data_IF_172485109183
#
_entry.id   IF_172485109183
#
_cell.length_a   1.000
_cell.length_b   1.000
_cell.length_c   1.000
_cell.angle_alpha   90.00
_cell.angle_beta   90.00
_cell.angle_gamma   90.00
#
_symmetry.space_group_name_H-M   'P 1'
#
loop_
_entity.id
_entity.type
_entity.pdbx_description
1 polymer ?
#
# COMPACT_ATOMS: atom_id res chain seq x y z
N UNK A 1 -5.06 -10.20 -25.35
CA UNK A 1 -5.27 -10.89 -23.91
C UNK A 1 -4.53 -9.63 -22.34
N UNK A 2 -6.01 -9.51 -22.14
CA UNK A 2 -6.06 -8.10 -21.15
C UNK A 2 -5.75 -9.15 -20.04
N UNK A 3 -4.89 -7.79 -18.87
CA UNK A 3 -4.41 -9.01 -17.97
C UNK A 3 -6.20 -8.43 -16.67
N UNK A 4 -6.19 -9.31 -16.13
CA UNK A 4 -7.34 -9.55 -15.20
C UNK A 4 -7.14 -8.66 -13.86
N UNK A 5 -8.46 -7.75 -13.66
CA UNK A 5 -8.35 -7.34 -12.32
C UNK A 5 -8.67 -7.64 -11.54
N UNK A 6 -7.75 -7.79 -10.29
CA UNK A 6 -8.00 -8.27 -8.95
C UNK A 6 -6.77 -8.50 -8.01
N UNK A 7 -6.54 -7.19 -6.95
CA UNK A 7 -5.94 -7.12 -6.63
C UNK A 7 -6.60 -6.51 -4.41
N UNK A 8 -7.43 -6.24 -4.94
CA UNK A 8 -8.05 -5.69 -3.61
C UNK A 8 -9.33 -6.68 -3.16
N UNK A 9 -9.76 -7.29 -3.97
CA UNK A 9 -10.69 -8.66 -3.49
C UNK A 9 -10.45 -9.15 -2.19
N UNK A 10 -9.57 -9.46 -2.06
CA UNK A 10 -9.68 -10.42 -1.23
C UNK A 10 -9.70 -10.64 0.65
N UNK A 11 -8.38 -9.12 0.81
CA UNK A 11 -8.03 -8.87 1.92
C UNK A 11 -8.91 -8.49 2.79
N UNK A 12 -9.76 -7.50 2.41
CA UNK A 12 -11.11 -6.99 3.10
C UNK A 12 -11.93 -7.98 3.02
N UNK A 13 -12.21 -8.90 1.96
CA UNK A 13 -13.37 -10.04 1.90
C UNK A 13 -12.84 -11.28 3.27
N UNK A 14 -11.41 -11.41 3.12
CA UNK A 14 -11.06 -11.97 3.90
C UNK A 14 -11.09 -11.86 5.91
N UNK A 15 -10.53 -11.01 6.15
CA UNK A 15 -11.03 -10.34 7.27
C UNK A 15 -12.81 -10.16 7.58
N UNK A 16 -13.21 -10.04 6.85
CA UNK A 16 -14.53 -10.15 6.54
C UNK A 16 -15.49 -11.66 6.37
N UNK A 17 -14.92 -12.70 5.82
CA UNK A 17 -15.16 -14.21 5.23
C UNK A 17 -14.12 -15.18 6.17
N UNK A 18 -13.83 -14.63 7.16
CA UNK A 18 -13.76 -16.27 8.17
C UNK A 18 -15.07 -16.49 8.86
N UNK A 19 -15.40 -17.58 6.88
CA UNK A 19 -16.30 -18.35 6.99
C UNK A 19 -16.57 -19.24 8.05
N UNK A 20 -17.33 -19.33 9.38
CA UNK A 20 -17.25 -20.34 10.03
C UNK A 20 -18.66 -20.82 9.68
N UNK A 21 -18.60 -21.70 8.95
CA UNK A 21 -20.38 -22.23 8.95
C UNK A 21 -20.12 -23.57 10.00
N UNK A 22 -21.53 -23.45 10.73
CA UNK A 22 -21.73 -24.45 12.43
C UNK A 22 -20.85 -25.77 12.29
N UNK A 23 -20.59 -26.21 10.98
CA UNK A 23 -20.06 -27.91 11.16
C UNK A 23 -18.81 -27.36 10.48
N UNK A 24 -18.08 -26.79 9.87
CA UNK A 24 -16.71 -26.58 9.38
C UNK A 24 -15.54 -26.91 10.73
N UNK A 25 -15.08 -27.34 10.88
CA UNK A 25 -13.88 -27.79 12.41
C UNK A 25 -12.30 -27.71 11.57
N UNK A 26 -12.31 -27.25 10.63
CA UNK A 26 -10.76 -27.38 9.84
C UNK A 26 -10.74 -25.42 9.63
N UNK A 27 -9.46 -24.76 10.11
CA UNK A 27 -9.21 -23.39 9.62
C UNK A 27 -7.89 -23.79 8.59
N UNK A 28 -8.63 -23.65 7.80
CA UNK A 28 -7.48 -23.27 6.42
C UNK A 28 -7.20 -21.89 6.81
N UNK A 29 -6.05 -21.52 7.04
CA UNK A 29 -5.19 -20.23 7.37
C UNK A 29 -4.84 -19.82 5.92
N UNK A 30 -5.12 -18.91 5.37
CA UNK A 30 -4.51 -18.45 4.59
C UNK A 30 -3.87 -17.43 5.09
N UNK A 31 -2.71 -17.70 4.41
CA UNK A 31 -1.34 -16.76 4.25
C UNK A 31 -0.98 -15.15 3.48
N UNK A 32 -2.24 -13.83 4.56
CA UNK A 32 -2.76 -12.97 3.91
C UNK A 32 -1.60 -12.15 3.42
N UNK A 33 -0.06 -12.66 3.18
CA UNK A 33 0.50 -11.69 2.39
C UNK A 33 1.04 -12.28 1.19
N UNK A 34 0.23 -13.78 0.67
CA UNK A 34 0.81 -14.19 -0.76
C UNK A 34 -0.21 -14.05 -0.89
N UNK A 35 -1.35 -13.40 -0.96
CA UNK A 35 -2.42 -12.93 -1.87
C UNK A 35 -2.19 -11.71 -2.40
N UNK A 36 -1.37 -10.64 -2.34
CA UNK A 36 -1.18 -9.40 -2.52
C UNK A 36 -0.33 -9.49 -3.88
N UNK A 37 0.99 -10.28 -4.49
CA UNK A 37 1.61 -10.46 -5.69
C UNK A 37 0.26 -10.83 -6.68
N UNK A 38 0.07 -9.72 -7.80
CA UNK A 38 -0.05 -10.07 -9.27
C UNK A 38 0.81 -10.97 -9.99
N UNK A 39 2.22 -11.37 -9.45
CA UNK A 39 2.77 -12.76 -9.62
C UNK A 39 2.65 -13.95 -9.25
N UNK A 40 2.11 -13.55 -8.05
CA UNK A 40 1.60 -14.74 -7.57
C UNK A 40 0.91 -16.07 -8.31
N UNK A 41 1.28 -17.25 -8.79
CA UNK A 41 0.32 -18.06 -8.88
C UNK A 41 -0.64 -18.55 -8.43
N UNK A 42 -1.33 -18.23 -7.27
CA UNK A 42 -1.74 -18.41 -6.53
C UNK A 42 -3.37 -17.23 -6.08
N UNK A 43 -3.32 -16.35 -7.25
CA UNK A 43 -4.17 -15.65 -7.30
C UNK A 43 -5.63 -15.47 -7.58
N UNK A 44 -6.30 -15.21 -6.66
CA UNK A 44 -7.98 -15.72 -6.66
C UNK A 44 -8.74 -15.64 -7.91
N UNK A 45 -8.91 -15.96 -8.87
CA UNK A 45 -10.18 -15.67 -10.46
C UNK A 45 -11.07 -15.74 -9.48
N UNK A 46 -12.12 -14.85 -10.54
CA UNK A 46 -13.38 -14.69 -10.89
C UNK A 46 -13.88 -15.71 -11.12
N UNK A 47 -13.80 -16.78 -11.86
CA UNK A 47 -13.83 -18.55 -11.65
C UNK A 47 -13.71 -18.97 -10.44
N UNK A 48 -12.59 -18.67 -9.47
CA UNK A 48 -12.36 -19.52 -8.35
C UNK A 48 -13.10 -18.80 -6.92
N UNK A 49 -13.51 -17.26 -7.32
CA UNK A 49 -14.22 -16.76 -6.91
C UNK A 49 -15.85 -16.81 -6.41
N UNK A 50 -16.20 -17.89 -7.87
CA UNK A 50 -18.03 -17.97 -7.99
C UNK A 50 -17.61 -19.49 -7.33
N UNK A 51 -16.71 -20.32 -7.45
CA UNK A 51 -16.64 -21.51 -7.08
C UNK A 51 -16.42 -21.75 -5.82
N UNK A 52 -15.91 -20.55 -4.93
CA UNK A 52 -15.72 -20.79 -3.32
C UNK A 52 -17.09 -19.88 -3.09
N UNK A 53 -18.36 -19.63 -3.85
CA UNK A 53 -19.31 -18.95 -3.12
C UNK A 53 -20.64 -19.49 -3.89
N UNK A 54 -20.47 -20.60 -5.04
CA UNK A 54 -21.31 -21.39 -5.08
C UNK A 54 -21.83 -23.00 -4.77
N UNK A 55 -20.74 -23.30 -3.61
CA UNK A 55 -21.09 -24.35 -2.77
C UNK A 55 -21.52 -24.25 -1.30
N UNK A 56 -22.71 -23.52 -1.27
CA UNK A 56 -23.59 -23.44 -0.04
C UNK A 56 -24.81 -22.96 -0.14
N UNK A 57 -25.78 -23.84 0.23
CA UNK A 57 -26.93 -23.91 -0.13
C UNK A 57 -27.97 -22.26 0.44
N UNK A 58 -27.00 -21.35 1.21
CA UNK A 58 -27.88 -20.27 1.73
C UNK A 58 -27.05 -19.21 0.60
N UNK A 59 -26.16 -18.93 0.30
CA UNK A 59 -25.54 -17.16 -0.45
C UNK A 59 -25.85 -17.27 -1.93
N UNK A 60 -26.53 -16.31 -2.03
CA UNK A 60 -26.96 -15.58 -3.60
C UNK A 60 -25.53 -15.03 -4.44
N UNK A 61 -24.79 -15.16 -4.50
CA UNK A 61 -23.59 -14.41 -5.59
C UNK A 61 -24.42 -13.95 -6.71
N UNK A 62 -24.39 -12.68 -7.11
CA UNK A 62 -24.90 -11.94 -8.59
C UNK A 62 -23.87 -11.04 -8.73
N UNK A 63 -23.28 -11.20 -9.87
CA UNK A 63 -22.49 -10.03 -10.54
C UNK A 63 -23.42 -9.04 -11.43
N UNK A 64 -23.14 -7.58 -11.25
CA UNK A 64 -23.78 -6.54 -12.20
C UNK A 64 -23.21 -6.04 -12.54
N UNK A 65 -23.06 -4.89 -13.96
CA UNK A 65 -22.38 -4.22 -14.33
C UNK A 65 -22.96 -2.68 -14.35
N UNK A 66 -22.63 -2.13 -14.33
CA UNK A 66 -23.14 -0.32 -13.78
C UNK A 66 -21.95 0.48 -14.43
N UNK A 67 -22.85 2.05 -14.44
CA UNK A 67 -21.85 3.11 -14.59
C UNK A 67 -21.62 3.80 -13.40
N UNK A 68 -20.53 4.49 -12.83
CA UNK A 68 -20.35 5.24 -11.79
C UNK A 68 -20.95 6.62 -12.13
N UNK A 69 -20.87 7.45 -11.65
CA UNK A 69 -21.51 8.93 -11.91
C UNK A 69 -20.65 9.66 -12.48
N UNK A 70 -19.77 9.47 -12.23
CA UNK A 70 -18.18 9.95 -13.61
C UNK A 70 -18.50 9.20 -15.65
N UNK A 71 -19.57 8.45 -15.02
CA UNK A 71 -19.53 7.44 -16.44
C UNK A 71 -18.62 6.28 -16.86
N UNK A 72 -18.16 6.15 -15.89
CA UNK A 72 -16.66 4.97 -16.12
C UNK A 72 -17.63 3.76 -15.86
N UNK A 73 -17.15 2.81 -15.94
CA UNK A 73 -17.79 0.96 -16.34
C UNK A 73 -17.15 0.97 -14.42
N UNK A 74 -18.49 -0.16 -13.69
CA UNK A 74 -18.15 -0.47 -12.44
C UNK A 74 -18.67 -1.84 -12.56
N UNK A 75 -18.16 -2.92 -11.90
CA UNK A 75 -18.14 -3.82 -11.40
C UNK A 75 -19.12 -4.24 -10.42
N UNK A 76 -19.71 -4.90 -10.13
CA UNK A 76 -20.46 -4.77 -8.49
C UNK A 76 -21.05 -6.72 -8.34
N UNK A 77 -20.21 -6.87 -7.42
CA UNK A 77 -20.29 -8.41 -6.69
C UNK A 77 -21.58 -8.03 -5.74
N UNK A 78 -22.31 -8.22 -5.54
CA UNK A 78 -23.35 -8.28 -4.79
C UNK A 78 -23.61 -9.85 -4.20
N UNK A 79 -23.59 -9.61 -2.57
CA UNK A 79 -23.52 -11.28 -1.97
C UNK A 79 -24.81 -10.98 -0.98
N UNK A 80 -25.86 -11.54 -1.43
CA UNK A 80 -26.67 -11.74 -0.05
C UNK A 80 -26.47 -13.36 0.85
N UNK A 81 -26.10 -12.84 1.85
CA UNK A 81 -26.19 -14.37 3.13
C UNK A 81 -27.17 -14.75 3.43
N UNK A 82 -27.68 -15.59 3.44
CA UNK A 82 -28.89 -16.61 4.16
C UNK A 82 -28.46 -16.80 5.81
N UNK A 83 -29.02 -16.58 6.63
CA UNK A 83 -29.10 -16.82 8.07
C UNK A 83 -27.32 -17.80 8.15
N UNK A 84 -26.77 -16.74 8.82
CA UNK A 84 -25.53 -17.80 9.72
C UNK A 84 -24.41 -17.26 8.68
N UNK A 85 -24.14 -16.20 8.23
CA UNK A 85 -22.92 -15.49 7.97
C UNK A 85 -21.98 -14.50 8.77
N UNK A 86 -21.16 -14.77 9.38
CA UNK A 86 -20.71 -14.16 10.29
C UNK A 86 -18.93 -13.70 9.67
N UNK A 87 -18.53 -12.24 9.91
CA UNK A 87 -17.73 -11.38 10.12
C UNK A 87 -17.19 -11.48 10.97
N UNK A 88 -15.18 -12.42 11.26
CA UNK A 88 -14.74 -12.18 12.13
C UNK A 88 -13.67 -11.20 12.16
N UNK A 89 -13.93 -10.11 12.83
CA UNK A 89 -13.26 -8.70 13.53
C UNK A 89 -12.14 -8.74 14.48
N UNK A 90 -11.24 -8.95 14.68
CA UNK A 90 -10.65 -9.38 15.55
C UNK A 90 -10.77 -10.44 16.28
N UNK A 91 -11.29 -9.92 17.82
CA UNK A 91 -11.73 -11.38 18.62
C UNK A 91 -13.17 -11.69 18.62
N UNK A 92 -13.93 -10.22 17.54
CA UNK A 92 -15.36 -10.85 17.91
C UNK A 92 -15.81 -11.23 16.36
N UNK A 93 -17.17 -11.92 16.42
CA UNK A 93 -17.76 -12.59 15.31
C UNK A 93 -19.20 -11.80 14.85
N UNK A 94 -19.16 -10.93 13.93
CA UNK A 94 -20.27 -10.27 13.87
C UNK A 94 -21.32 -11.26 13.32
N UNK A 95 -22.66 -10.66 13.19
CA UNK A 95 -23.75 -11.41 12.33
C UNK A 95 -23.83 -10.31 10.70
N UNK A 96 -23.35 -10.72 9.40
CA UNK A 96 -23.52 -10.18 8.36
C UNK A 96 -24.60 -10.79 7.51
N UNK A 97 -25.33 -9.69 7.14
CA UNK A 97 -27.08 -9.79 6.52
C UNK A 97 -26.39 -9.66 4.82
N UNK A 98 -25.77 -8.66 4.40
CA UNK A 98 -25.71 -8.65 3.36
C UNK A 98 -24.25 -8.20 2.56
N UNK A 99 -23.41 -8.54 1.75
CA UNK A 99 -22.25 -7.81 1.42
C UNK A 99 -22.25 -7.09 0.20
N UNK A 100 -21.73 -6.02 -0.29
CA UNK A 100 -21.65 -5.68 -1.82
C UNK A 100 -20.36 -4.93 -1.96
N UNK A 101 -19.99 -5.40 -3.02
CA UNK A 101 -18.43 -5.15 -3.65
C UNK A 101 -18.89 -4.79 -5.02
N UNK A 102 -18.13 -2.89 -4.91
CA UNK A 102 -18.12 -2.19 -5.96
C UNK A 102 -16.77 -2.36 -6.97
N UNK A 103 -16.65 -2.52 -7.80
CA UNK A 103 -14.66 -2.59 -8.59
C UNK A 103 -14.67 -1.49 -9.94
N UNK A 104 -14.18 -0.60 -9.95
CA UNK A 104 -13.51 0.23 -11.07
C UNK A 104 -13.25 -1.35 -11.74
N UNK A 105 -13.60 -0.54 -12.83
CA UNK A 105 -13.17 -1.67 -14.27
C UNK A 105 -12.11 -1.49 -14.62
N UNK A 106 -10.63 -0.85 -14.26
CA UNK A 106 -9.41 -0.23 -14.21
C UNK A 106 -8.67 -1.31 -13.59
N UNK A 107 -9.52 -1.53 -12.11
CA UNK A 107 -8.60 -2.51 -10.66
C UNK A 107 -8.16 -1.62 -10.15
N UNK A 108 -8.59 -0.43 -10.12
CA UNK A 108 -7.53 0.60 -9.09
C UNK A 108 -8.16 0.99 -7.90
N UNK A 109 -9.72 0.73 -7.97
CA UNK A 109 -10.76 1.17 -6.68
C UNK A 109 -11.72 0.48 -6.43
N UNK A 110 -11.77 0.18 -5.24
CA UNK A 110 -13.14 -0.77 -4.72
C UNK A 110 -13.87 0.06 -3.69
N UNK A 111 -14.62 -0.11 -3.45
CA UNK A 111 -16.00 -0.03 -2.60
C UNK A 111 -16.75 -0.95 -1.74
N UNK A 112 -16.69 -1.47 -0.24
CA UNK A 112 -17.27 -2.71 0.16
C UNK A 112 -18.59 -1.96 1.32
N UNK A 113 -19.51 -2.62 1.10
CA UNK A 113 -20.48 -2.29 1.67
C UNK A 113 -20.96 -3.38 2.53
N UNK A 114 -21.00 -3.32 3.81
CA UNK A 114 -21.04 -4.61 4.76
C UNK A 114 -22.54 -4.07 5.67
N UNK A 115 -23.56 -5.02 5.75
CA UNK A 115 -24.59 -4.64 6.68
C UNK A 115 -24.66 -6.18 7.70
N UNK A 116 -24.70 -5.24 8.72
CA UNK A 116 -24.80 -5.90 10.52
C UNK A 116 -26.17 -5.86 10.54
N UNK A 117 -26.75 -7.14 11.23
CA UNK A 117 -28.13 -6.89 11.65
C UNK A 117 -28.31 -7.21 13.07
N UNK A 118 -26.82 -6.42 14.21
CA UNK A 118 -27.50 -5.89 15.00
C UNK A 118 -27.30 -5.12 16.33
N UNK A 119 -27.74 -4.13 16.51
CA UNK A 119 -27.05 -2.90 17.30
C UNK A 119 -26.03 -3.59 18.44
N UNK A 120 -25.68 -4.77 19.07
CA UNK A 120 -24.86 -4.90 20.03
C UNK A 120 -23.56 -5.00 18.97
N UNK A 121 -23.70 -6.01 17.60
CA UNK A 121 -22.53 -5.92 16.77
C UNK A 121 -22.03 -4.16 16.12
N UNK A 122 -22.65 -3.40 16.60
CA UNK A 122 -22.59 -2.00 16.18
C UNK A 122 -21.17 -1.35 17.24
N UNK A 123 -21.62 -1.28 18.32
CA UNK A 123 -20.70 -1.09 19.86
C UNK A 123 -19.21 -1.04 20.00
N UNK A 124 -19.53 -2.84 19.65
CA UNK A 124 -18.79 -3.54 19.71
C UNK A 124 -17.30 -3.08 17.80
N UNK A 125 -18.31 -3.40 17.09
CA UNK A 125 -17.41 -3.05 15.87
C UNK A 125 -16.80 -1.62 15.97
N UNK A 126 -17.95 -0.31 16.43
CA UNK A 126 -16.97 0.72 16.43
C UNK A 126 -15.86 1.02 17.13
N UNK A 127 -16.11 0.09 18.66
CA UNK A 127 -14.78 0.70 19.45
C UNK A 127 -13.66 -0.43 18.96
N UNK A 128 -13.83 -1.26 18.01
CA UNK A 128 -12.88 -1.79 17.30
C UNK A 128 -11.96 -1.00 16.11
N UNK A 129 -12.80 0.01 15.52
CA UNK A 129 -12.39 0.61 14.71
C UNK A 129 -11.80 1.74 15.26
N UNK A 130 -11.96 2.29 16.33
CA UNK A 130 -11.69 3.60 17.00
C UNK A 130 -10.13 2.58 17.72
N UNK A 131 -10.16 1.28 17.96
CA UNK A 131 -8.54 0.72 18.29
C UNK A 131 -7.70 0.54 16.98
N UNK A 132 -8.14 0.38 15.86
CA UNK A 132 -7.35 0.05 14.22
C UNK A 132 -7.07 1.56 14.29
N UNK A 133 -8.32 1.95 13.75
CA UNK A 133 -7.82 3.67 13.17
C UNK A 133 -8.09 4.85 13.82
N UNK A 134 -7.82 4.53 15.27
CA UNK A 134 -7.52 6.15 15.99
C UNK A 134 -9.16 6.58 15.89
N UNK A 135 -9.42 7.65 16.74
CA UNK A 135 -10.47 8.83 16.83
C UNK A 135 -11.47 9.10 15.61
N UNK A 136 -12.78 8.52 15.83
CA UNK A 136 -13.60 8.50 14.70
C UNK A 136 -13.66 10.35 14.47
N UNK A 137 -14.74 10.63 13.40
CA UNK A 137 -14.87 12.00 12.97
C UNK A 137 -16.75 11.54 12.74
N UNK A 138 -17.27 12.81 13.25
CA UNK A 138 -18.97 12.77 12.77
C UNK A 138 -18.60 13.82 11.39
N UNK A 139 -19.34 12.59 10.46
CA UNK A 139 -19.91 13.13 9.11
C UNK A 139 -21.22 14.22 8.94
N UNK A 140 -22.02 14.06 10.01
CA UNK A 140 -23.50 14.49 10.00
C UNK A 140 -24.54 13.56 10.44
N UNK A 141 -25.88 13.49 9.84
CA UNK A 141 -27.04 12.30 10.09
C UNK A 141 -27.69 12.14 9.33
N UNK A 142 -27.70 10.46 8.99
CA UNK A 142 -28.70 10.37 8.56
C UNK A 142 -30.10 10.32 8.85
N UNK A 143 -31.02 11.24 8.00
CA UNK A 143 -32.21 10.97 8.90
C UNK A 143 -33.47 10.02 7.94
N UNK A 144 -33.94 9.14 9.43
CA UNK A 144 -34.77 7.72 8.75
C UNK A 144 -36.39 8.14 7.99
N UNK A 145 -36.80 6.99 7.34
CA UNK A 145 -37.90 7.32 7.11
C UNK A 145 -38.91 7.21 7.90
N UNK A 146 -38.88 6.84 9.00
CA UNK A 146 -39.62 7.38 10.53
C UNK A 146 -39.15 8.27 11.39
N UNK A 147 -38.46 9.39 10.74
CA UNK A 147 -38.41 10.89 11.27
C UNK A 147 -36.54 10.38 11.72
N UNK A 148 -36.68 9.98 12.44
CA UNK A 148 -35.28 9.26 13.29
C UNK A 148 -34.23 9.87 12.65
N UNK A 149 -32.92 10.50 13.43
CA UNK A 149 -31.62 10.79 13.00
C UNK A 149 -30.63 9.91 13.93
N UNK A 150 -29.52 9.16 12.80
CA UNK A 150 -28.43 8.53 13.37
C UNK A 150 -27.36 9.31 13.18
N UNK A 151 -26.23 9.16 13.53
CA UNK A 151 -25.11 9.63 13.26
C UNK A 151 -24.48 8.80 12.21
N UNK A 152 -23.26 9.47 11.32
CA UNK A 152 -22.46 9.01 10.20
C UNK A 152 -21.11 9.08 11.05
N UNK A 153 -20.64 8.10 11.32
CA UNK A 153 -19.37 8.20 11.64
C UNK A 153 -18.38 7.57 10.56
N UNK A 154 -16.99 8.60 10.32
CA UNK A 154 -15.95 8.13 9.77
C UNK A 154 -14.50 8.14 10.32
N UNK A 155 -14.14 6.96 9.94
CA UNK A 155 -12.56 6.92 10.32
C UNK A 155 -11.75 7.02 8.87
N UNK A 156 -10.39 7.55 8.90
CA UNK A 156 -9.59 7.96 8.00
C UNK A 156 -8.51 7.23 8.61
N UNK A 157 -7.84 6.62 7.34
CA UNK A 157 -6.69 5.71 7.23
C UNK A 157 -5.53 6.41 5.90
N UNK A 158 -4.50 6.33 5.61
CA UNK A 158 -3.65 6.24 4.48
C UNK A 158 -4.14 5.38 3.29
N UNK A 159 -4.94 4.17 3.90
CA UNK A 159 -4.94 2.89 2.72
C UNK A 159 -6.58 3.40 2.64
N UNK A 160 -7.48 3.64 3.15
CA UNK A 160 -8.99 3.10 3.69
C UNK A 160 -9.68 4.26 4.27
N UNK A 161 -10.72 4.08 3.73
CA UNK A 161 -11.61 4.99 4.55
C UNK A 161 -12.90 4.17 4.81
N UNK A 162 -13.67 4.24 5.68
CA UNK A 162 -14.07 3.37 6.87
C UNK A 162 -15.24 4.13 7.48
N UNK A 163 -16.90 4.24 6.65
CA UNK A 163 -18.17 4.75 7.00
C UNK A 163 -18.95 4.22 7.84
N UNK A 164 -19.24 4.56 9.18
CA UNK A 164 -20.59 3.24 9.41
C UNK A 164 -21.68 4.22 9.76
N UNK A 165 -23.08 4.05 9.56
CA UNK A 165 -24.33 4.57 10.03
C UNK A 165 -25.52 3.51 9.55
N UNK A 166 -26.92 3.87 10.37
CA UNK A 166 -27.54 3.26 10.35
C UNK A 166 -28.53 3.22 9.07
N UNK A 167 -28.80 2.17 8.64
CA UNK A 167 -30.21 1.83 7.74
C UNK A 167 -31.18 1.19 8.34
N UNK A 168 -32.12 2.19 8.76
CA UNK A 168 -33.13 1.00 9.74
C UNK A 168 -32.97 0.26 11.03
N UNK A 169 -32.88 -1.00 10.61
CA UNK A 169 -32.12 -1.88 11.84
C UNK A 169 -31.16 -2.35 11.59
N UNK A 170 -30.50 -2.12 10.63
CA UNK A 170 -29.38 -2.27 10.27
C UNK A 170 -27.99 -1.71 9.79
N UNK A 171 -27.10 -2.06 10.49
CA UNK A 171 -25.83 -1.03 10.35
C UNK A 171 -24.96 -1.65 9.64
N UNK A 172 -24.88 -0.13 8.57
CA UNK A 172 -23.83 -0.05 7.32
C UNK A 172 -22.82 0.21 7.18
N UNK A 173 -21.83 -0.48 7.24
CA UNK A 173 -20.77 -0.42 6.68
C UNK A 173 -19.76 -0.15 5.43
N UNK A 174 -19.47 1.13 4.98
CA UNK A 174 -18.52 1.29 3.88
C UNK A 174 -16.82 1.56 3.83
N UNK A 175 -16.47 1.01 3.41
CA UNK A 175 -15.22 0.80 3.51
C UNK A 175 -14.43 0.74 2.21
N UNK A 176 -13.87 2.20 1.56
CA UNK A 176 -13.58 2.72 0.45
C UNK A 176 -11.93 3.34 0.01
N UNK A 177 -11.58 2.45 -1.05
CA UNK A 177 -9.95 2.70 -1.14
C UNK A 177 -10.22 4.38 -1.62
N UNK A 178 -9.32 5.37 -0.79
CA UNK A 178 -9.65 6.60 -0.97
C UNK A 178 -9.58 7.08 -2.30
N UNK A 179 -9.00 6.40 -3.48
CA UNK A 179 -9.04 6.41 -5.13
C UNK A 179 -10.45 6.70 -6.12
N UNK A 180 -11.69 5.58 -4.67
CA UNK A 180 -12.57 5.39 -5.43
C UNK A 180 -13.35 6.43 -4.99
N UNK A 181 -14.25 7.18 -6.18
CA UNK A 181 -15.00 8.07 -6.48
C UNK A 181 -16.14 8.21 -5.45
N UNK A 182 -15.65 8.99 -4.26
CA UNK A 182 -16.80 8.97 -3.25
C UNK A 182 -18.26 9.62 -3.65
N UNK A 183 -18.44 10.17 -4.61
CA UNK A 183 -19.55 11.03 -4.93
C UNK A 183 -20.75 9.42 -5.44
N UNK A 184 -19.88 8.74 -5.47
CA UNK A 184 -20.85 7.20 -5.51
C UNK A 184 -21.10 6.32 -4.36
N UNK A 185 -20.63 7.41 -3.36
CA UNK A 185 -21.26 7.28 -1.66
C UNK A 185 -22.37 7.85 -1.52
N UNK A 186 -23.63 7.61 -1.70
CA UNK A 186 -24.96 8.70 -1.42
C UNK A 186 -25.35 10.15 -2.30
N UNK A 187 -26.68 9.98 -2.30
CA UNK A 187 -27.08 11.29 -2.71
C UNK A 187 -27.41 11.32 -1.18
N UNK A 188 -26.57 12.40 -0.65
CA UNK A 188 -26.32 13.64 0.11
C UNK A 188 -27.48 14.71 -0.18
N UNK A 189 -28.46 15.15 -0.04
CA UNK A 189 -29.12 16.09 -1.09
C UNK A 189 -28.50 17.46 0.12
N UNK A 190 -27.74 17.65 -1.11
CA UNK A 190 -26.61 18.89 -0.59
C UNK A 190 -27.18 19.75 0.35
N UNK A 191 -26.40 19.66 1.18
CA UNK A 191 -25.82 20.56 2.37
C UNK A 191 -24.16 20.39 1.92
N UNK A 192 -23.74 21.13 1.12
CA UNK A 192 -22.30 21.53 1.08
C UNK A 192 -21.99 22.68 2.10
N UNK A 193 -21.50 21.44 3.43
CA UNK A 193 -20.22 22.40 4.09
C UNK A 193 -19.20 22.74 2.63
N UNK A 194 -18.85 23.57 2.61
CA UNK A 194 -17.32 24.01 1.75
C UNK A 194 -16.46 23.38 2.60
N UNK A 195 -16.12 22.29 2.93
CA UNK A 195 -14.64 21.98 3.19
C UNK A 195 -13.89 22.02 1.69
N UNK A 196 -13.06 23.52 1.99
CA UNK A 196 -11.98 23.56 0.75
C UNK A 196 -11.30 22.18 1.04
N UNK A 197 -11.05 21.17 -0.28
CA UNK A 197 -10.05 20.37 -0.05
C UNK A 197 -8.95 20.94 0.63
N UNK A 198 -8.17 20.87 1.39
CA UNK A 198 -7.09 20.62 1.66
C UNK A 198 -6.35 19.18 1.13
N UNK A 199 -6.05 19.27 -0.25
CA UNK A 199 -5.67 18.66 -1.28
C UNK A 199 -4.81 17.65 -0.53
N UNK A 200 -5.03 16.74 0.06
CA UNK A 200 -4.14 15.73 0.46
C UNK A 200 -3.36 15.80 -0.65
N UNK A 201 -1.80 16.22 -0.88
CA UNK A 201 -0.94 15.94 -2.55
C UNK A 201 -0.76 14.54 -1.63
N UNK A 202 -1.49 13.94 -2.34
CA UNK A 202 -0.47 11.72 -2.49
C UNK A 202 0.53 12.51 -3.75
N UNK A 203 1.49 12.50 -3.13
CA UNK A 203 2.65 12.35 -3.45
C UNK A 203 2.99 11.33 -4.51
N UNK A 204 3.02 12.04 -6.11
CA UNK A 204 3.34 11.06 -7.14
C UNK A 204 4.29 9.96 -6.19
N UNK A 205 4.27 8.76 -6.81
CA UNK A 205 5.57 8.29 -6.98
C UNK A 205 6.77 8.26 -7.05
N UNK A 206 7.94 8.80 -6.53
CA UNK A 206 8.89 8.84 -7.23
C UNK A 206 10.08 7.69 -7.79
N UNK A 207 9.97 7.79 -9.05
CA UNK A 207 10.49 7.20 -10.01
C UNK A 207 11.81 7.04 -10.05
N UNK A 208 13.04 6.46 -9.33
CA UNK A 208 14.52 6.39 -9.34
C UNK A 208 15.25 5.72 -10.16
N UNK A 209 14.55 5.06 -11.34
CA UNK A 209 15.16 4.49 -12.66
C UNK A 209 16.25 5.38 -13.25
N UNK A 210 16.04 6.83 -13.67
CA UNK A 210 16.32 7.48 -14.16
C UNK A 210 18.31 7.05 -13.74
N UNK A 211 18.44 7.20 -12.17
CA UNK A 211 19.50 7.16 -11.44
C UNK A 211 20.18 5.43 -11.76
N UNK A 212 19.66 4.76 -12.66
CA UNK A 212 20.43 3.64 -12.99
C UNK A 212 21.00 4.07 -14.47
N UNK A 213 20.91 4.83 -14.98
CA UNK A 213 21.45 5.22 -16.32
C UNK A 213 22.77 5.86 -15.72
N UNK A 214 24.05 4.68 -15.45
CA UNK A 214 25.12 4.99 -15.18
C UNK A 214 26.01 5.78 -15.99
N UNK A 215 26.20 5.47 -17.56
CA UNK A 215 26.65 6.60 -17.78
C UNK A 215 26.36 8.42 -17.64
N UNK A 216 25.10 8.53 -17.86
CA UNK A 216 24.54 9.75 -17.17
C UNK A 216 24.25 10.48 -16.07
N UNK A 217 24.23 9.38 -14.94
CA UNK A 217 24.66 9.76 -13.75
C UNK A 217 25.59 9.87 -13.34
N UNK A 218 26.84 9.69 -13.38
CA UNK A 218 28.48 9.99 -12.72
C UNK A 218 28.43 11.81 -13.64
N UNK A 219 27.78 11.98 -14.57
CA UNK A 219 27.55 13.65 -15.27
C UNK A 219 26.72 14.00 -14.68
N UNK A 220 25.95 14.19 -13.96
CA UNK A 220 24.99 14.82 -12.86
C UNK A 220 25.34 16.08 -12.45
N UNK A 221 24.74 17.10 -12.59
CA UNK A 221 25.25 17.84 -11.86
C UNK A 221 24.12 18.60 -10.85
N UNK A 222 23.74 19.21 -9.75
CA UNK A 222 22.45 19.53 -8.82
C UNK A 222 21.80 20.38 -10.14
N UNK A 223 21.93 20.90 -10.49
CA UNK A 223 21.10 21.21 -11.64
C UNK A 223 20.49 20.32 -12.27
N UNK A 224 20.96 19.19 -13.09
CA UNK A 224 20.32 18.66 -13.79
C UNK A 224 19.53 17.17 -12.66
N UNK A 225 19.70 17.47 -11.71
CA UNK A 225 18.94 16.70 -10.76
C UNK A 225 17.37 17.83 -10.25
N UNK A 226 17.72 18.41 -10.10
CA UNK A 226 16.57 19.67 -9.91
C UNK A 226 15.57 19.70 -11.09
N UNK A 227 16.35 19.82 -12.46
CA UNK A 227 15.66 19.50 -13.45
C UNK A 227 14.43 18.15 -13.70
N UNK A 228 15.30 17.00 -13.28
CA UNK A 228 15.00 15.73 -13.30
C UNK A 228 13.13 15.17 -12.49
N UNK A 229 13.81 15.90 -11.09
CA UNK A 229 12.68 15.42 -10.43
C UNK A 229 12.08 16.70 -9.35
N UNK A 230 11.35 17.28 -10.36
CA UNK A 230 10.34 18.56 -10.32
C UNK A 230 8.64 17.77 -10.03
N UNK A 231 8.35 18.19 -9.01
CA UNK A 231 6.56 18.33 -9.10
C UNK A 231 6.38 19.25 -8.85
N UNK A 232 5.22 19.12 -10.21
CA UNK A 232 4.24 19.88 -10.70
C UNK A 232 2.80 20.51 -9.60
N UNK A 233 2.94 20.78 -8.61
CA UNK A 233 1.82 21.46 -7.43
C UNK A 233 0.70 21.91 -7.95
N UNK A 234 -0.64 22.08 -7.64
CA UNK A 234 -1.43 22.20 -8.15
C UNK A 234 -1.37 24.02 -8.12
N UNK A 235 -1.13 24.60 -7.71
CA UNK A 235 -0.71 26.13 -7.70
C UNK A 235 0.59 26.68 -8.77
N UNK A 236 0.92 25.62 -9.19
CA UNK A 236 1.92 25.55 -10.63
C UNK A 236 3.26 26.09 -9.98
N UNK A 237 3.66 26.11 -8.56
CA UNK A 237 4.83 26.04 -7.88
C UNK A 237 5.60 24.98 -7.92
N UNK A 238 6.79 24.77 -8.52
CA UNK A 238 7.82 23.65 -9.30
C UNK A 238 8.46 23.59 -8.01
N UNK A 239 8.23 22.37 -6.74
CA UNK A 239 9.31 21.89 -6.43
C UNK A 239 9.98 20.51 -6.14
N UNK A 240 11.02 20.62 -5.56
CA UNK A 240 12.24 19.37 -6.05
C UNK A 240 11.20 18.10 -4.96
N UNK A 241 11.32 16.81 -5.49
CA UNK A 241 10.84 15.59 -5.04
C UNK A 241 12.13 15.45 -3.92
N UNK A 242 13.40 16.17 -3.89
CA UNK A 242 13.94 16.09 -2.42
C UNK A 242 14.49 17.18 -2.36
N UNK A 243 15.24 16.75 -1.28
CA UNK A 243 16.02 18.21 -0.61
C UNK A 243 17.51 18.22 -0.25
N UNK A 244 17.95 19.26 -0.37
CA UNK A 244 19.65 19.42 -0.10
C UNK A 244 19.45 19.48 1.17
N UNK A 245 20.75 18.50 1.56
CA UNK A 245 20.77 18.17 3.05
C UNK A 245 22.05 19.68 3.46
N UNK A 246 22.67 20.44 2.46
CA UNK A 246 23.57 21.48 2.84
C UNK A 246 23.33 22.36 1.88
N UNK A 247 23.61 23.78 1.79
CA UNK A 247 23.73 24.88 1.24
C UNK A 247 24.22 24.66 0.40
N UNK A 248 24.94 24.48 0.02
CA UNK A 248 26.38 24.28 -1.29
C UNK A 248 26.10 23.11 -2.21
N UNK A 249 25.00 22.35 -1.47
CA UNK A 249 24.29 21.41 -2.67
C UNK A 249 25.19 20.36 -3.28
N UNK A 250 26.01 19.80 -1.94
CA UNK A 250 27.02 18.76 -1.44
C UNK A 250 26.11 17.37 -1.66
N UNK A 251 24.84 17.37 -1.22
CA UNK A 251 24.00 15.76 -1.02
C UNK A 251 22.79 16.11 -0.97
N UNK A 252 21.95 15.80 -1.87
CA UNK A 252 20.43 15.66 -2.35
C UNK A 252 20.22 14.05 -1.58
N UNK A 253 19.07 14.26 -0.77
CA UNK A 253 18.05 13.13 0.04
C UNK A 253 16.76 13.48 -0.70
N UNK A 254 16.36 11.94 -0.67
CA UNK A 254 14.92 11.64 -1.06
C UNK A 254 14.92 10.88 0.22
N UNK A 255 13.48 11.08 0.59
CA UNK A 255 12.95 10.15 1.38
C UNK A 255 11.54 10.36 1.38
N UNK A 256 10.60 9.24 1.99
CA UNK A 256 9.27 9.09 2.10
C UNK A 256 8.67 9.70 2.74
N UNK A 257 9.29 10.64 3.69
CA UNK A 257 8.85 11.92 4.75
C UNK A 257 9.53 13.09 3.74
N UNK A 258 8.82 13.95 2.78
CA UNK A 258 9.47 14.93 1.99
C UNK A 258 9.20 16.18 3.17
N UNK A 259 8.70 16.18 4.13
CA UNK A 259 8.67 17.48 4.84
C UNK A 259 7.52 17.01 6.08
N UNK A 260 7.55 17.80 7.13
CA UNK A 260 6.64 17.67 8.67
C UNK A 260 5.14 18.08 8.18
N UNK A 261 4.72 18.75 6.96
CA UNK A 261 3.44 18.94 6.86
C UNK A 261 3.10 17.67 5.72
N UNK A 262 3.98 16.87 4.80
CA UNK A 262 3.14 16.01 4.20
C UNK A 262 2.54 14.95 5.16
N UNK A 263 1.74 14.46 5.59
CA UNK A 263 1.10 12.94 6.50
C UNK A 263 1.87 12.26 6.07
N UNK A 264 1.36 11.60 4.25
CA UNK A 264 1.65 10.04 3.71
C UNK A 264 3.25 10.30 3.11
N UNK A 265 3.40 8.87 3.13
CA UNK A 265 4.19 8.53 2.23
C UNK A 265 4.77 8.79 1.05
N UNK A 266 5.45 9.18 0.63
CA UNK A 266 5.89 9.03 -0.71
C UNK A 266 6.62 7.72 -1.09
N UNK A 267 5.97 6.66 -1.84
CA UNK A 267 6.65 5.36 -2.50
C UNK A 267 7.94 5.88 -3.50
N UNK A 268 9.12 5.42 -3.12
CA UNK A 268 10.50 5.82 -3.80
C UNK A 268 10.89 4.18 -4.48
N UNK A 269 10.82 4.17 -6.20
CA UNK A 269 11.26 2.83 -6.45
C UNK A 269 12.42 2.72 -7.27
N UNK A 270 13.20 1.75 -7.57
CA UNK A 270 13.82 1.18 -8.89
C UNK A 270 13.91 0.10 -9.00
N UNK A 271 14.46 -0.36 -10.22
CA UNK A 271 14.55 -1.08 -11.01
C UNK A 271 12.81 -1.26 -11.74
N UNK A 272 12.57 -0.77 -12.50
CA UNK A 272 11.64 -0.51 -13.19
C UNK A 272 10.24 -0.91 -12.09
N UNK A 273 10.59 -0.41 -10.85
CA UNK A 273 9.42 -0.61 -9.55
C UNK A 273 9.79 -2.17 -8.93
N UNK A 274 10.78 -2.59 -9.30
CA UNK A 274 10.52 -4.12 -8.58
C UNK A 274 11.20 -3.65 -6.92
N UNK A 275 11.78 -2.66 -7.00
CA UNK A 275 12.80 -2.63 -5.64
C UNK A 275 12.02 -1.38 -4.80
N UNK A 276 11.86 -1.35 -3.95
CA UNK A 276 11.09 0.02 -2.95
C UNK A 276 12.52 0.11 -1.64
N UNK A 277 12.42 1.65 -1.90
CA UNK A 277 13.40 2.21 -1.12
C UNK A 277 13.35 2.90 0.13
N UNK A 278 13.58 3.02 1.14
CA UNK A 278 13.11 4.03 1.88
C UNK A 278 13.71 5.51 1.96
N UNK A 279 14.98 5.39 1.65
CA UNK A 279 15.91 6.45 1.31
C UNK A 279 16.95 6.47 0.30
N UNK A 280 17.16 7.45 -0.43
CA UNK A 280 18.06 7.87 -1.60
C UNK A 280 19.07 8.96 -0.72
N UNK A 281 20.94 9.24 -0.67
CA UNK A 281 21.31 10.14 -0.82
C UNK A 281 22.28 10.28 -2.37
N UNK A 282 22.17 11.26 -2.79
CA UNK A 282 23.34 11.07 -4.19
C UNK A 282 24.61 12.71 -3.58
N UNK A 283 25.98 11.76 -3.46
CA UNK A 283 27.01 12.86 -2.88
C UNK A 283 27.49 13.12 -4.26
N UNK A 284 27.17 14.78 -4.20
CA UNK A 284 28.15 15.55 -5.51
C UNK A 284 29.72 15.69 -4.85
N UNK A 285 30.43 16.05 -5.86
CA UNK A 285 31.84 15.66 -5.36
C UNK A 285 32.53 16.81 -6.66
N UNK A 286 33.15 17.71 -7.08
CA UNK A 286 33.65 18.57 -7.88
C UNK A 286 32.62 18.96 -9.03
N UNK A 287 31.45 19.32 -8.11
CA UNK A 287 29.71 19.62 -9.30
C UNK A 287 29.55 18.37 -9.98
N UNK A 288 29.58 17.30 -9.53
CA UNK A 288 29.02 16.23 -10.15
C UNK A 288 28.91 14.55 -9.41
N UNK A 289 27.48 13.98 -9.51
CA UNK A 289 27.33 13.04 -8.73
C UNK A 289 28.62 12.05 -8.74
N UNK A 290 28.98 11.55 -7.27
CA UNK A 290 30.30 10.56 -7.41
C UNK A 290 29.55 9.51 -6.89
N UNK A 291 28.67 9.61 -5.60
CA UNK A 291 28.19 8.42 -4.95
C UNK A 291 26.54 8.47 -4.83
N UNK A 292 25.75 6.89 -4.66
CA UNK A 292 24.64 7.17 -4.70
C UNK A 292 24.94 6.23 -3.49
N UNK A 293 23.75 6.23 -2.25
CA UNK A 293 23.43 5.46 -1.16
C UNK A 293 21.91 5.18 -0.98
N UNK A 294 21.56 3.91 -1.18
CA UNK A 294 19.97 3.77 -1.15
C UNK A 294 19.68 2.93 0.19
N UNK A 295 19.13 3.16 0.92
CA UNK A 295 18.37 2.17 2.59
C UNK A 295 17.52 1.80 1.43
N UNK A 296 17.60 0.20 1.09
CA UNK A 296 16.34 -0.63 0.88
C UNK A 296 15.33 -1.44 2.43
N UNK A 297 16.15 -1.17 3.39
CA UNK A 297 15.52 -1.36 4.95
C UNK A 297 16.37 -0.55 5.94
N UNK A 298 15.55 0.22 6.72
CA UNK A 298 15.85 0.27 7.71
C UNK A 298 15.14 -0.02 9.30
N UNK A 299 15.04 -0.27 9.90
CA UNK A 299 13.96 -0.67 10.85
C UNK A 299 13.28 0.33 11.63
N UNK A 300 14.77 1.89 11.94
CA UNK A 300 13.74 3.07 12.16
C UNK A 300 12.87 3.81 11.28
N UNK A 301 13.15 3.41 10.08
CA UNK A 301 12.16 3.98 8.96
C UNK A 301 11.14 3.07 8.55
N UNK A 302 11.41 1.51 7.94
CA UNK A 302 10.43 0.67 7.49
C UNK A 302 9.94 -0.13 8.52
N UNK A 303 10.03 0.14 9.82
CA UNK A 303 9.63 -0.99 10.86
C UNK A 303 10.65 -2.48 10.89
N UNK A 304 10.10 -3.19 11.49
CA UNK A 304 10.67 -4.64 11.91
C UNK A 304 10.59 -5.18 10.98
N UNK A 305 11.61 -6.08 10.13
CA UNK A 305 11.33 -7.51 9.25
C UNK A 305 11.81 -8.54 9.60
N UNK A 306 10.99 -9.70 9.29
CA UNK A 306 11.73 -11.26 9.76
C UNK A 306 12.60 -11.35 8.70
N UNK A 307 13.38 -12.63 9.25
CA UNK A 307 14.36 -12.86 8.46
C UNK A 307 14.10 -13.66 7.20
N UNK A 308 13.24 -14.38 6.85
CA UNK A 308 12.73 -14.66 5.55
C UNK A 308 12.51 -13.96 4.75
N UNK A 309 11.50 -12.53 4.70
CA UNK A 309 10.77 -11.83 4.34
C UNK A 309 12.70 -10.84 3.66
N UNK A 310 13.56 -10.11 4.97
CA UNK A 310 14.88 -9.52 4.30
C UNK A 310 15.33 -10.27 3.79
N UNK A 311 15.38 -11.73 4.01
CA UNK A 311 16.70 -12.73 3.00
C UNK A 311 15.82 -12.36 1.62
N UNK A 312 14.83 -12.42 1.06
CA UNK A 312 13.90 -12.09 -0.03
C UNK A 312 14.14 -10.72 -0.75
N UNK A 313 13.93 -9.76 -0.08
CA UNK A 313 14.62 -8.58 -0.24
C UNK A 313 16.38 -8.41 -0.57
N UNK A 314 16.87 -9.32 0.17
CA UNK A 314 18.64 -8.93 -0.11
C UNK A 314 18.64 -9.91 -1.43
N UNK A 315 18.13 -11.00 -1.37
CA UNK A 315 18.36 -11.59 -2.72
C UNK A 315 17.73 -10.55 -3.78
N UNK A 316 16.89 -10.35 -3.99
CA UNK A 316 16.40 -10.16 -4.89
C UNK A 316 17.01 -8.44 -5.43
N UNK A 317 17.58 -7.72 -4.49
CA UNK A 317 18.52 -6.47 -4.64
C UNK A 317 19.79 -6.93 -4.99
N UNK A 318 20.23 -7.96 -4.75
CA UNK A 318 21.47 -8.97 -5.36
C UNK A 318 21.21 -9.22 -6.80
N UNK A 319 20.20 -9.50 -7.45
CA UNK A 319 20.01 -10.28 -8.70
C UNK A 319 19.38 -9.35 -9.64
N UNK A 320 18.70 -7.88 -8.68
CA UNK A 320 18.72 -6.79 -9.71
C UNK A 320 20.15 -5.86 -10.51
N UNK A 321 20.78 -5.81 -9.66
CA UNK A 321 22.02 -5.13 -9.63
C UNK A 321 22.82 -5.97 -10.41
N UNK A 322 23.21 -6.93 -9.91
CA UNK A 322 23.82 -7.98 -10.93
C UNK A 322 23.47 -8.27 -12.71
N UNK A 323 22.13 -8.27 -12.37
CA UNK A 323 21.70 -7.79 -13.71
C UNK A 323 21.84 -7.18 -14.46
N UNK A 324 21.94 -5.65 -14.18
CA UNK A 324 21.49 -3.93 -14.11
C UNK A 324 23.45 -3.82 -14.79
N UNK A 325 24.06 -4.27 -13.79
CA UNK A 325 25.54 -4.20 -14.24
C UNK A 325 26.21 -5.47 -14.86
N UNK A 326 25.75 -6.59 -15.68
CA UNK A 326 25.74 -7.91 -15.79
C UNK A 326 27.16 -8.49 -15.86
N UNK A 327 27.95 -8.40 -14.71
CA UNK A 327 28.82 -9.24 -13.67
C UNK A 327 28.26 -9.63 -12.54
N UNK A 328 29.00 -10.90 -11.92
CA UNK A 328 28.67 -11.19 -10.57
C UNK A 328 29.05 -10.70 -9.53
N UNK A 329 28.48 -11.07 -8.22
CA UNK A 329 28.99 -10.48 -7.01
C UNK A 329 30.39 -10.97 -6.66
N UNK A 330 30.99 -10.22 -5.67
CA UNK A 330 32.09 -10.70 -4.57
C UNK A 330 31.99 -10.49 -3.40
N UNK A 331 31.75 -12.16 -2.30
CA UNK A 331 31.28 -11.68 -1.40
C UNK A 331 32.67 -11.42 -0.81
N UNK A 332 32.64 -9.86 0.22
CA UNK A 332 34.03 -9.53 0.89
C UNK A 332 33.45 -9.09 2.24
N UNK A 333 32.66 -10.30 2.63
CA UNK A 333 32.79 -10.10 4.05
C UNK A 333 33.80 -10.49 4.83
N UNK A 334 34.79 -9.46 5.97
CA UNK A 334 35.58 -9.75 6.66
C UNK A 334 35.31 -11.30 7.57
N UNK A 335 35.84 -12.11 8.30
CA UNK A 335 35.33 -13.33 9.17
C UNK A 335 34.77 -12.75 10.29
N UNK A 336 34.08 -12.99 11.16
CA UNK A 336 34.13 -12.29 12.10
C UNK A 336 33.50 -10.85 12.48
N UNK A 337 33.24 -10.36 11.23
CA UNK A 337 32.69 -8.82 11.17
C UNK A 337 30.89 -9.43 11.57
N UNK A 338 30.26 -8.26 12.15
CA UNK A 338 28.92 -8.50 12.02
C UNK A 338 28.47 -8.14 11.06
N UNK A 339 28.73 -7.87 9.86
CA UNK A 339 28.52 -6.72 8.90
C UNK A 339 28.67 -7.92 7.41
N UNK A 340 27.40 -8.17 6.71
CA UNK A 340 27.74 -8.69 5.48
C UNK A 340 28.20 -8.09 3.70
N UNK A 341 28.92 -8.41 3.11
CA UNK A 341 29.46 -7.27 2.14
C UNK A 341 28.95 -8.25 0.72
N UNK A 342 28.42 -7.49 0.12
CA UNK A 342 28.69 -8.18 -1.67
C UNK A 342 29.17 -7.25 -2.33
N UNK A 343 30.21 -6.87 -3.35
CA UNK A 343 30.81 -6.24 -4.17
C UNK A 343 30.41 -6.48 -5.36
N UNK A 344 30.04 -5.90 -6.56
CA UNK A 344 30.44 -5.98 -7.60
C UNK A 344 31.19 -4.69 -8.42
N UNK A 345 31.94 -4.97 -9.72
CA UNK A 345 32.62 -4.07 -9.75
C UNK A 345 32.54 -4.24 -11.41
N UNK A 346 32.22 -3.51 -12.27
CA UNK A 346 31.58 -3.08 -13.69
C UNK A 346 32.34 -1.78 -14.18
N UNK A 347 32.76 -1.64 -15.45
CA UNK A 347 33.01 -0.42 -16.02
C UNK A 347 32.72 0.99 -15.95
N UNK A 348 31.37 0.87 -15.37
CA UNK A 348 30.33 1.99 -15.85
C UNK A 348 30.21 2.16 -14.31
N UNK A 349 30.15 1.19 -13.48
CA UNK A 349 29.56 1.43 -11.59
C UNK A 349 30.46 0.31 -10.92
N UNK A 350 30.95 0.66 -9.55
CA UNK A 350 31.18 0.25 -8.80
C UNK A 350 29.95 0.03 -7.73
N UNK A 351 29.34 -1.25 -7.31
CA UNK A 351 28.33 -1.30 -6.43
C UNK A 351 28.86 -2.30 -5.14
N UNK A 352 28.02 -1.88 -3.99
CA UNK A 352 28.37 -2.30 -2.55
C UNK A 352 27.06 -2.35 -2.37
N UNK A 353 26.32 -3.96 -1.91
CA UNK A 353 25.38 -4.60 -1.06
C UNK A 353 25.71 -5.20 0.70
N UNK A 354 25.37 -4.28 1.66
CA UNK A 354 25.57 -4.45 2.91
C UNK A 354 24.19 -4.11 3.91
N UNK A 355 24.31 -5.93 4.60
CA UNK A 355 23.99 -5.47 5.71
C UNK A 355 24.15 -5.85 7.02
N UNK A 356 24.00 -5.73 8.14
CA UNK A 356 24.13 -6.47 9.54
C UNK A 356 23.63 -8.05 9.46
N UNK A 357 24.69 -8.58 10.17
CA UNK A 357 24.46 -10.25 10.71
C UNK A 357 23.30 -10.24 11.34
N UNK A 358 22.49 -11.41 11.49
CA UNK A 358 21.21 -10.95 11.83
C UNK A 358 21.25 -12.61 12.24
N UNK A 359 20.68 -13.13 13.31
CA UNK A 359 20.48 -14.57 13.88
C UNK A 359 18.40 -14.33 13.27
N UNK A 360 18.00 -15.44 12.77
CA UNK A 360 16.72 -15.42 12.30
C UNK A 360 16.00 -15.54 13.90
N UNK A 361 16.10 -15.90 14.81
CA UNK A 361 15.29 -15.88 15.99
C UNK A 361 15.83 -14.78 16.80
N UNK A 362 16.42 -13.57 16.29
CA UNK A 362 16.70 -12.41 17.01
C UNK A 362 15.53 -11.26 17.06
N UNK A 363 14.93 -10.94 18.03
CA UNK A 363 13.55 -10.49 18.31
C UNK A 363 13.66 -9.18 17.22
N UNK A 364 14.35 -8.69 17.12
CA UNK A 364 14.71 -7.29 16.26
C UNK A 364 14.78 -7.61 14.90
N UNK A 365 14.93 -8.38 14.27
CA UNK A 365 15.67 -8.57 13.28
C UNK A 365 16.45 -7.75 12.33
N UNK A 366 17.31 -7.85 11.47
CA UNK A 366 18.52 -7.16 10.86
C UNK A 366 17.93 -5.61 10.75
N UNK A 367 19.18 -4.74 11.40
CA UNK A 367 18.69 -3.20 11.38
C UNK A 367 18.92 -2.83 10.16
N UNK A 368 19.55 -3.04 8.89
CA UNK A 368 19.78 -2.09 7.97
C UNK A 368 20.11 -3.03 6.92
N UNK A 369 19.33 -2.88 5.32
CA UNK A 369 19.76 -3.00 3.95
C UNK A 369 20.15 -2.01 3.07
N UNK A 370 21.61 -1.67 2.88
CA UNK A 370 22.06 -0.54 1.76
C UNK A 370 22.24 -1.23 0.57
N UNK A 371 22.51 -0.41 -0.17
CA UNK A 371 23.29 -0.35 -1.68
C UNK A 371 24.31 0.95 -1.65
N UNK A 372 25.01 0.78 -1.60
CA UNK A 372 25.90 1.88 -2.62
C UNK A 372 26.46 1.49 -3.70
N UNK A 373 26.44 3.03 -4.46
CA UNK A 373 27.18 2.69 -5.70
C UNK A 373 27.96 4.09 -5.90
N UNK A 374 29.26 3.64 -6.50
CA UNK A 374 30.21 4.44 -7.21
C UNK A 374 30.42 4.81 -8.00
N UNK A 375 30.85 5.84 -8.70
CA UNK A 375 31.60 5.89 -10.21
C UNK A 375 32.99 5.16 -10.10
N UNK A 376 33.26 4.95 -11.01
CA UNK A 376 34.25 3.48 -11.43
C UNK A 376 35.67 4.78 -10.90
N UNK A 377 36.18 4.29 -10.23
CA UNK A 377 37.68 4.55 -10.12
C UNK A 377 38.35 4.33 -11.48
N UNK A 378 38.99 5.68 -11.92
CA UNK A 378 39.85 6.21 -12.89
C UNK A 378 41.38 5.07 -12.77
#
# INVERSE_FOLDING_TARGET
MMPAPGVHFLACLLLFLGCHTAEAQATRSFEVESVFDLNDPFAMTKEAMDVALSGKDRSVASWSFSKMKSGDPCAILNVRSGAGFQAQMTQHRLAVSRLVAHFRNDGVGYKFEVYLGSQSDREIMESELENLFGARSTMGKVKHRDGRSSPIWRWDSERMIVISHELGSELKLEMIDPSFPLECSFPIRKTVIDLSPQLLLVAAPVDLDPLLDFDKLWTLTPTDLESMYQVKGSNHKVGAQFEWTDPEKKQARFSGKFSSSTPAATPMTLFAKALAVDQVFIEFVDGRAARMTLSIHTRGISGIIKGPQFRAKFTQAGHLVGKKLGVAPQNRSVPGSKIVRWIWQAPKCAALLEHDEFLDSAPFGPEYLRLKLAAPTK
#
